data_IF_722131411037
#
_entry.id   IF_722131411037
#
_cell.length_a   1.000
_cell.length_b   1.000
_cell.length_c   1.000
_cell.angle_alpha   90.00
_cell.angle_beta   90.00
_cell.angle_gamma   90.00
#
_symmetry.space_group_name_H-M   'P 1'
#
loop_
_entity.id
_entity.type
_entity.pdbx_description
1 polymer ?
#
# COMPACT_ATOMS: atom_id res chain seq x y z
N UNK A 1 12.44 -20.49 -11.90
CA UNK A 1 13.64 -19.74 -11.76
C UNK A 1 13.29 -18.33 -11.09
N UNK A 2 13.64 -17.53 -10.05
CA UNK A 2 13.65 -16.03 -9.76
C UNK A 2 14.64 -15.42 -10.56
N UNK A 3 14.22 -14.39 -11.34
CA UNK A 3 15.10 -13.75 -11.89
C UNK A 3 15.30 -12.54 -11.33
N UNK A 4 15.62 -12.70 -10.04
CA UNK A 4 16.26 -11.56 -9.29
C UNK A 4 17.38 -10.72 -9.37
N UNK A 5 17.53 -9.63 -9.11
CA UNK A 5 19.38 -8.76 -9.30
C UNK A 5 20.32 -9.74 -8.07
N UNK A 6 19.84 -10.28 -7.51
CA UNK A 6 20.63 -11.33 -6.42
C UNK A 6 21.06 -12.44 -7.33
N UNK A 7 19.99 -13.26 -7.68
CA UNK A 7 20.61 -13.84 -8.88
C UNK A 7 21.25 -13.78 -10.17
N UNK A 8 20.73 -12.93 -10.21
CA UNK A 8 21.69 -12.15 -11.33
C UNK A 8 23.47 -11.75 -11.05
N UNK A 9 24.12 -11.19 -10.32
CA UNK A 9 24.76 -11.22 -9.16
C UNK A 9 25.91 -12.47 -9.01
N UNK A 10 25.05 -13.11 -8.10
CA UNK A 10 25.93 -14.91 -8.29
C UNK A 10 25.96 -15.20 -9.86
N UNK A 11 25.10 -15.46 -10.17
CA UNK A 11 25.07 -16.08 -11.53
C UNK A 11 26.68 -15.59 -12.48
N UNK A 12 26.62 -14.19 -12.39
CA UNK A 12 27.44 -13.64 -13.24
C UNK A 12 28.86 -13.66 -12.39
N UNK A 13 29.10 -13.53 -11.18
CA UNK A 13 29.88 -13.64 -10.56
C UNK A 13 30.82 -15.34 -10.85
N UNK A 14 30.05 -16.27 -10.89
CA UNK A 14 30.16 -17.70 -10.88
C UNK A 14 30.65 -18.15 -12.22
N UNK A 15 29.80 -17.22 -13.47
CA UNK A 15 30.71 -17.51 -14.53
C UNK A 15 31.78 -16.81 -14.78
N UNK A 16 32.67 -15.99 -14.11
CA UNK A 16 33.48 -15.27 -13.89
C UNK A 16 34.68 -16.08 -13.38
N UNK A 17 34.31 -16.72 -12.85
CA UNK A 17 35.23 -18.00 -11.89
C UNK A 17 35.47 -17.25 -10.60
N UNK A 18 35.08 -16.37 -9.86
CA UNK A 18 35.52 -15.77 -9.25
C UNK A 18 34.42 -15.63 -7.96
N UNK A 19 35.39 -16.02 -6.70
CA UNK A 19 34.83 -15.87 -5.23
C UNK A 19 34.73 -14.65 -4.85
N UNK A 20 33.38 -14.65 -3.62
CA UNK A 20 32.70 -13.77 -2.89
C UNK A 20 34.20 -12.34 -2.95
N UNK A 21 34.98 -13.04 -1.99
CA UNK A 21 36.11 -12.01 -1.63
C UNK A 21 36.45 -11.18 -2.74
N UNK A 22 36.73 -11.82 -4.52
CA UNK A 22 37.25 -11.38 -5.48
C UNK A 22 36.35 -10.13 -6.27
N UNK A 23 35.14 -10.84 -5.89
CA UNK A 23 34.01 -9.69 -6.28
C UNK A 23 34.39 -8.61 -5.34
N UNK A 24 33.96 -8.64 -3.98
CA UNK A 24 34.29 -7.80 -3.03
C UNK A 24 35.22 -6.46 -3.79
N UNK A 25 36.45 -7.13 -2.96
CA UNK A 25 37.56 -6.40 -3.69
C UNK A 25 37.06 -5.35 -5.06
N UNK A 26 36.79 -6.06 -6.03
CA UNK A 26 36.81 -5.05 -7.15
C UNK A 26 35.33 -4.61 -7.44
N UNK A 27 34.55 -4.46 -6.66
CA UNK A 27 33.30 -3.63 -5.95
C UNK A 27 33.05 -2.57 -4.92
N UNK A 28 34.69 -2.63 -4.10
CA UNK A 28 35.26 -1.73 -3.45
C UNK A 28 33.79 -1.46 -2.01
N UNK A 29 34.03 -3.34 -2.00
CA UNK A 29 32.73 -3.37 -0.53
C UNK A 29 33.68 -4.86 -0.10
N UNK A 30 32.66 -5.20 1.28
CA UNK A 30 33.21 -6.49 1.85
C UNK A 30 32.42 -7.59 1.81
N UNK A 31 33.49 -9.01 1.48
CA UNK A 31 32.83 -10.44 1.62
C UNK A 31 31.11 -10.40 2.20
N UNK A 32 31.18 -10.07 3.34
CA UNK A 32 30.00 -10.09 4.27
C UNK A 32 28.87 -8.97 3.56
N UNK A 33 29.07 -8.16 3.22
CA UNK A 33 28.18 -6.95 2.50
C UNK A 33 27.78 -7.65 0.61
N UNK A 34 28.54 -7.89 0.29
CA UNK A 34 28.22 -8.96 -0.90
C UNK A 34 27.69 -10.36 -1.02
N UNK A 35 28.02 -11.03 0.22
CA UNK A 35 27.34 -12.41 0.68
C UNK A 35 25.77 -11.45 0.92
N UNK A 36 25.38 -11.00 1.54
CA UNK A 36 24.12 -9.90 1.95
C UNK A 36 23.24 -9.66 0.50
N UNK A 37 23.84 -9.43 -0.49
CA UNK A 37 23.46 -8.75 -2.14
C UNK A 37 23.05 -9.89 -2.77
N UNK A 38 24.03 -11.08 -2.50
CA UNK A 38 23.79 -12.52 -3.22
C UNK A 38 22.68 -13.26 -2.55
N UNK A 39 22.09 -12.92 -1.22
CA UNK A 39 20.85 -13.96 -0.75
C UNK A 39 20.06 -13.26 -0.49
N UNK A 40 19.61 -12.60 -1.72
CA UNK A 40 17.94 -12.32 -1.71
C UNK A 40 17.51 -10.57 -1.44
N UNK A 41 18.66 -10.03 -1.12
CA UNK A 41 18.43 -8.31 -1.10
C UNK A 41 17.34 -7.76 -1.84
N UNK A 42 16.67 -7.01 -1.15
CA UNK A 42 15.76 -6.21 -2.65
C UNK A 42 15.94 -4.70 -2.44
N UNK A 43 16.67 -4.18 -1.73
CA UNK A 43 16.53 -2.82 -1.04
C UNK A 43 17.76 -2.40 -1.49
N UNK A 44 18.68 -2.41 -3.27
CA UNK A 44 19.70 -1.99 -3.62
C UNK A 44 19.12 -0.45 -3.98
N UNK A 45 20.82 0.62 -3.60
CA UNK A 45 20.75 1.83 -4.35
C UNK A 45 21.39 1.74 -5.41
N UNK A 46 20.73 2.66 -6.38
CA UNK A 46 21.05 2.44 -8.27
C UNK A 46 22.60 2.85 -8.07
N UNK A 47 23.30 3.76 -7.34
CA UNK A 47 24.87 3.81 -7.33
C UNK A 47 25.94 2.50 -6.43
N UNK A 48 25.15 1.49 -6.53
CA UNK A 48 25.41 0.31 -5.40
C UNK A 48 25.03 -1.10 -6.91
N UNK A 49 24.04 -0.96 -7.27
CA UNK A 49 23.99 -1.61 -8.69
C UNK A 49 25.40 -0.88 -9.69
N UNK A 50 25.44 0.38 -9.97
CA UNK A 50 26.58 0.52 -11.23
C UNK A 50 28.20 0.00 -10.85
N UNK A 51 28.22 0.13 -9.67
CA UNK A 51 29.39 -0.64 -8.72
C UNK A 51 29.26 -2.17 -9.07
N UNK A 52 28.59 -2.65 -8.71
CA UNK A 52 28.48 -3.97 -9.12
C UNK A 52 28.61 -4.49 -11.10
N UNK A 53 27.79 -3.60 -11.14
CA UNK A 53 27.79 -4.02 -12.81
C UNK A 53 29.24 -3.51 -13.47
N UNK A 54 29.90 -2.60 -13.06
CA UNK A 54 31.06 -2.38 -13.58
C UNK A 54 32.11 -3.79 -12.92
N UNK A 55 31.86 -3.68 -11.93
CA UNK A 55 32.72 -4.88 -11.42
C UNK A 55 32.71 -6.16 -11.74
N UNK A 56 31.42 -6.48 -12.79
CA UNK A 56 30.86 -7.61 -13.00
C UNK A 56 31.30 -7.96 -14.65
N UNK A 57 31.34 -6.65 -15.13
CA UNK A 57 31.46 -6.41 -16.83
C UNK A 57 30.26 -6.82 -17.16
N UNK A 58 29.56 -5.90 -16.72
CA UNK A 58 27.95 -5.67 -16.79
C UNK A 58 27.58 -4.16 -17.50
N UNK A 59 26.01 -4.38 -18.37
CA UNK A 59 25.45 -3.06 -18.63
C UNK A 59 24.45 -3.28 -17.43
N UNK A 60 24.18 -2.12 -16.94
CA UNK A 60 23.31 -2.34 -15.97
C UNK A 60 21.88 -1.14 -16.43
N UNK A 61 21.22 -1.65 -16.47
CA UNK A 61 19.57 -1.20 -17.60
C UNK A 61 18.66 -1.60 -16.74
N UNK A 62 18.49 0.20 -16.54
CA UNK A 62 17.14 1.07 -15.65
C UNK A 62 16.13 1.65 -16.50
N UNK A 63 14.57 0.93 -16.09
CA UNK A 63 13.98 1.34 -16.80
C UNK A 63 12.47 1.86 -16.10
N UNK A 64 12.46 3.09 -16.89
CA UNK A 64 10.77 3.19 -15.94
C UNK A 64 10.01 3.02 -16.53
N UNK A 65 8.26 1.95 -16.48
CA UNK A 65 7.45 1.82 -17.55
C UNK A 65 6.65 2.77 -17.04
N UNK A 66 5.31 3.14 -17.79
CA UNK A 66 4.30 4.26 -17.08
C UNK A 66 3.47 3.12 -15.91
N UNK A 67 3.32 3.22 -14.66
CA UNK A 67 2.17 2.57 -13.96
C UNK A 67 0.49 2.66 -15.19
N UNK A 68 0.61 1.29 -15.64
CA UNK A 68 -1.06 1.21 -16.19
C UNK A 68 -1.43 1.47 -15.12
N UNK A 69 -2.14 2.44 -14.91
CA UNK A 69 -3.24 2.64 -13.90
C UNK A 69 -3.80 1.77 -14.71
N UNK A 70 -4.68 0.63 -14.09
CA UNK A 70 -5.40 -0.33 -14.37
C UNK A 70 -6.27 0.65 -14.54
N UNK A 71 -7.12 0.42 -15.63
CA UNK A 71 -8.45 1.13 -15.90
C UNK A 71 -9.39 0.44 -14.77
N UNK A 72 -9.97 0.90 -13.83
CA UNK A 72 -10.29 0.21 -13.33
C UNK A 72 -11.63 -0.41 -13.33
N UNK A 73 -12.12 -1.39 -13.38
CA UNK A 73 -13.11 -1.97 -13.98
C UNK A 73 -14.17 -1.46 -13.27
N UNK A 74 -14.72 -0.24 -14.19
CA UNK A 74 -15.92 0.47 -13.45
C UNK A 74 -16.33 -0.03 -12.29
N UNK A 75 -16.28 0.73 -11.36
CA UNK A 75 -16.21 0.63 -9.69
C UNK A 75 -18.29 0.71 -9.69
N UNK A 76 -18.24 -0.27 -9.99
CA UNK A 76 -19.72 -0.31 -9.73
C UNK A 76 -20.51 0.10 -8.62
N UNK A 77 -21.50 0.81 -8.12
CA UNK A 77 -22.39 0.40 -6.78
C UNK A 77 -22.80 -0.81 -6.62
N UNK A 78 -23.33 -1.46 -7.76
CA UNK A 78 -23.40 -3.06 -7.27
C UNK A 78 -22.64 -4.07 -7.16
N UNK A 79 -21.14 -4.07 -7.30
CA UNK A 79 -20.38 -4.46 -7.19
C UNK A 79 -19.82 -4.43 -5.48
N UNK A 80 -19.72 -3.29 -5.47
CA UNK A 80 -19.35 -2.34 -3.98
C UNK A 80 -20.90 -2.77 -3.22
N UNK A 81 -21.66 -2.86 -3.31
CA UNK A 81 -22.82 -3.94 -2.34
C UNK A 81 -22.50 -5.19 -2.07
N UNK A 82 -21.93 -6.09 -2.93
CA UNK A 82 -21.68 -7.49 -2.81
C UNK A 82 -20.37 -7.37 -1.85
N UNK A 83 -19.55 -6.38 -2.32
CA UNK A 83 -18.08 -6.80 -1.37
C UNK A 83 -18.69 -6.26 0.02
N UNK A 84 -18.91 -5.25 0.53
CA UNK A 84 -18.93 -4.62 1.34
C UNK A 84 -20.51 -5.82 2.49
N UNK A 85 -21.13 -6.51 1.79
CA UNK A 85 -22.61 -6.73 2.32
C UNK A 85 -22.66 -7.18 3.59
N UNK A 86 -21.11 -7.81 3.83
CA UNK A 86 -20.60 -8.70 4.45
C UNK A 86 -20.76 -7.62 6.39
N UNK A 87 -19.96 -6.16 5.84
CA UNK A 87 -19.91 -5.61 6.90
C UNK A 87 -21.80 -4.97 7.53
N UNK A 88 -22.78 -5.74 7.21
CA UNK A 88 -24.10 -4.83 7.32
C UNK A 88 -24.47 -6.56 7.61
N UNK A 89 -24.45 -7.13 8.60
CA UNK A 89 -25.24 -8.14 8.93
C UNK A 89 -26.49 -7.90 9.35
N UNK A 90 -26.74 -6.68 10.11
CA UNK A 90 -28.20 -6.34 10.44
C UNK A 90 -28.87 -5.25 9.63
N UNK A 91 -28.31 -4.96 8.23
CA UNK A 91 -28.87 -4.49 7.13
C UNK A 91 -28.89 -4.87 5.62
N UNK A 92 -30.06 -5.14 4.98
CA UNK A 92 -29.40 -4.91 3.56
C UNK A 92 -28.68 -4.09 2.82
N UNK A 93 -27.70 -4.11 2.43
CA UNK A 93 -27.23 -2.90 1.82
C UNK A 93 -27.64 -2.76 0.35
N UNK A 94 -27.63 -1.58 -0.03
CA UNK A 94 -28.00 -1.35 -1.50
C UNK A 94 -27.47 -0.07 -2.32
N UNK A 95 -27.26 -0.08 -3.46
CA UNK A 95 -26.88 1.46 -4.41
C UNK A 95 -27.69 2.42 -4.16
N UNK A 96 -28.39 2.54 -3.37
CA UNK A 96 -29.33 4.05 -2.97
C UNK A 96 -27.98 4.58 -1.67
N UNK A 97 -27.98 3.29 -0.68
CA UNK A 97 -27.14 3.49 1.14
C UNK A 97 -25.66 4.31 0.13
N UNK A 98 -24.84 3.78 -1.21
CA UNK A 98 -23.88 4.31 -1.33
C UNK A 98 -23.70 5.37 -1.91
N UNK A 99 -24.99 6.12 -1.99
CA UNK A 99 -25.23 7.25 -2.77
C UNK A 99 -25.71 8.53 -1.50
N UNK A 100 -27.22 8.34 -0.58
CA UNK A 100 -27.49 9.21 0.24
C UNK A 100 -26.77 8.81 1.57
N UNK A 101 -26.56 8.07 1.91
CA UNK A 101 -25.79 7.48 3.16
C UNK A 101 -24.41 7.12 3.20
N UNK A 102 -23.30 7.92 2.40
CA UNK A 102 -21.65 7.73 2.43
C UNK A 102 -21.73 7.73 3.89
N UNK A 103 -21.72 8.45 4.90
CA UNK A 103 -20.72 8.57 6.18
C UNK A 103 -21.23 7.30 6.83
N UNK A 104 -22.70 6.50 6.82
CA UNK A 104 -22.99 5.69 7.92
C UNK A 104 -22.27 4.47 6.78
N UNK A 105 -21.93 4.30 6.18
CA UNK A 105 -21.05 3.42 5.04
C UNK A 105 -19.82 3.32 5.51
N UNK A 106 -19.19 4.31 5.40
CA UNK A 106 -17.87 4.62 5.72
C UNK A 106 -17.91 4.21 7.44
N UNK A 107 -18.03 4.75 7.89
CA UNK A 107 -18.46 4.57 9.66
C UNK A 107 -18.33 2.90 9.29
N UNK A 108 -18.85 2.25 9.05
CA UNK A 108 -19.04 0.55 9.42
C UNK A 108 -17.55 0.24 8.86
N UNK A 109 -16.91 0.53 7.49
CA UNK A 109 -15.88 0.34 6.65
C UNK A 109 -14.63 0.70 7.23
N UNK A 110 -14.89 1.60 8.15
CA UNK A 110 -13.92 2.24 9.24
C UNK A 110 -13.77 1.31 10.46
N UNK A 111 -14.42 0.83 11.12
CA UNK A 111 -14.89 0.28 12.31
C UNK A 111 -14.44 -1.53 12.19
N UNK A 112 -14.86 -1.89 10.55
CA UNK A 112 -15.04 -3.47 10.61
C UNK A 112 -14.53 -3.94 9.09
N UNK A 113 -14.00 -3.02 8.45
CA UNK A 113 -13.78 -3.13 6.46
C UNK A 113 -12.46 -3.58 7.01
N UNK A 114 -11.82 -3.63 5.94
CA UNK A 114 -10.29 -4.29 5.63
C UNK A 114 -9.82 -3.39 4.70
N UNK A 115 -8.82 -3.16 4.21
CA UNK A 115 -7.90 -1.96 3.23
C UNK A 115 -8.60 -2.09 2.15
N UNK A 116 -8.90 -3.31 1.36
CA UNK A 116 -9.46 -3.22 0.13
C UNK A 116 -11.00 -2.50 0.00
N UNK A 117 -11.55 -2.04 1.27
CA UNK A 117 -12.99 -1.53 1.33
C UNK A 117 -12.71 -0.15 1.09
N UNK A 118 -11.88 0.17 2.34
CA UNK A 118 -11.54 1.22 2.21
C UNK A 118 -10.66 2.16 0.62
N UNK A 119 -10.33 1.28 0.04
CA UNK A 119 -9.59 1.29 -1.40
C UNK A 119 -10.54 1.48 -2.23
N UNK A 120 -11.87 0.69 -2.02
CA UNK A 120 -13.20 0.65 -2.80
C UNK A 120 -13.77 1.74 -2.87
N UNK A 121 -13.76 2.37 -1.45
CA UNK A 121 -14.69 3.71 -1.48
C UNK A 121 -14.16 4.67 -1.61
N UNK A 122 -12.55 4.74 -1.45
CA UNK A 122 -12.42 5.80 -2.02
C UNK A 122 -12.38 6.19 -3.47
N UNK A 123 -12.07 5.22 -3.95
CA UNK A 123 -12.48 5.35 -5.87
C UNK A 123 -14.18 5.23 -6.22
N UNK A 124 -14.83 4.81 -5.11
CA UNK A 124 -16.37 5.10 -5.54
C UNK A 124 -16.96 6.44 -5.32
N UNK A 125 -16.44 6.72 -4.18
CA UNK A 125 -16.88 8.31 -3.78
C UNK A 125 -15.62 9.38 -4.00
N UNK A 126 -14.77 8.56 -4.80
CA UNK A 126 -13.54 9.76 -5.10
C UNK A 126 -13.04 10.47 -4.00
N UNK A 127 -11.89 10.68 -3.99
CA UNK A 127 -10.86 10.76 -2.52
C UNK A 127 -11.40 11.94 -1.51
N UNK A 128 -11.96 12.78 -2.33
CA UNK A 128 -12.10 14.06 -1.20
C UNK A 128 -13.66 14.00 -1.00
N UNK A 129 -14.26 13.12 -1.32
CA UNK A 129 -15.77 12.58 -0.89
C UNK A 129 -15.74 11.72 0.19
N UNK A 130 -14.51 10.26 0.07
CA UNK A 130 -14.43 9.63 1.29
C UNK A 130 -13.53 10.86 2.44
N UNK A 131 -12.85 11.51 2.45
CA UNK A 131 -12.22 11.84 3.34
C UNK A 131 -13.36 13.13 4.26
N UNK A 132 -14.01 13.76 3.28
CA UNK A 132 -15.35 14.56 3.50
C UNK A 132 -16.09 13.29 4.82
N UNK A 133 -16.52 12.23 4.25
CA UNK A 133 -17.76 10.78 4.81
C UNK A 133 -16.49 10.83 6.32
N UNK A 134 -15.45 10.60 6.18
CA UNK A 134 -14.28 10.49 7.54
C UNK A 134 -14.89 11.27 8.46
N UNK A 135 -14.35 12.33 7.72
CA UNK A 135 -14.39 13.57 8.71
C UNK A 135 -15.91 13.65 9.56
N UNK A 136 -16.76 13.12 8.60
CA UNK A 136 -18.05 13.48 9.57
C UNK A 136 -18.69 12.47 10.16
N UNK A 137 -17.60 11.09 10.33
CA UNK A 137 -18.32 9.91 10.83
C UNK A 137 -18.18 10.12 12.60
N UNK A 138 -19.14 9.93 12.94
CA UNK A 138 -19.57 10.02 14.58
C UNK A 138 -19.70 8.86 15.40
N UNK A 139 -19.77 7.75 14.53
CA UNK A 139 -20.10 6.15 15.15
C UNK A 139 -18.72 5.67 15.24
N UNK A 140 -17.73 5.66 15.95
CA UNK A 140 -16.59 5.20 15.99
C UNK A 140 -16.32 4.81 17.18
N UNK A 141 -15.45 3.79 17.18
CA UNK A 141 -15.15 3.45 18.60
C UNK A 141 -13.45 4.27 19.07
N UNK A 142 -13.09 4.63 20.14
CA UNK A 142 -12.04 5.67 20.44
C UNK A 142 -10.59 5.46 19.28
N UNK A 143 -10.11 4.24 19.51
CA UNK A 143 -9.02 3.58 18.88
C UNK A 143 -9.30 4.07 17.18
N UNK A 144 -10.18 3.95 17.03
CA UNK A 144 -10.87 3.87 15.44
C UNK A 144 -10.42 5.28 14.80
N UNK A 145 -11.21 6.00 16.02
CA UNK A 145 -11.04 7.17 15.63
C UNK A 145 -9.80 8.20 15.82
N UNK A 146 -9.09 7.71 16.88
CA UNK A 146 -7.93 8.28 17.16
C UNK A 146 -7.08 7.93 15.66
N UNK A 147 -7.01 7.12 14.96
CA UNK A 147 -6.19 6.66 13.83
C UNK A 147 -6.68 7.59 12.92
N UNK A 148 -7.89 7.38 12.39
CA UNK A 148 -8.12 8.05 11.51
C UNK A 148 -7.91 10.00 11.11
N UNK A 149 -8.13 10.24 12.93
CA UNK A 149 -8.11 12.22 13.19
C UNK A 149 -6.17 12.47 12.88
N UNK A 150 -5.67 11.16 12.97
CA UNK A 150 -4.10 11.07 12.70
C UNK A 150 -4.00 11.06 11.04
N UNK A 151 -4.70 10.43 10.73
CA UNK A 151 -4.53 10.31 9.07
C UNK A 151 -5.29 11.71 8.49
N UNK A 152 -6.41 12.08 8.98
CA UNK A 152 -6.80 13.25 8.38
C UNK A 152 -5.60 14.40 8.32
N UNK A 153 -4.90 14.19 9.87
CA UNK A 153 -4.26 15.52 9.89
C UNK A 153 -3.12 15.81 8.43
N UNK A 154 -2.64 14.40 8.52
CA UNK A 154 -1.85 13.96 7.25
C UNK A 154 -1.81 14.54 6.25
N UNK A 155 -3.13 14.33 5.59
CA UNK A 155 -3.41 14.72 4.30
C UNK A 155 -4.32 16.31 4.50
N UNK A 156 -3.92 16.89 5.52
CA UNK A 156 -4.55 18.41 4.94
C UNK A 156 -5.70 19.02 5.64
N UNK A 157 -6.06 17.59 5.93
CA UNK A 157 -7.77 17.83 6.46
C UNK A 157 -7.80 18.54 8.25
N UNK A 158 -8.41 19.61 7.98
CA UNK A 158 -8.74 20.29 9.61
C UNK A 158 -10.34 19.45 10.18
N UNK A 159 -10.15 18.32 10.70
CA UNK A 159 -11.45 17.81 11.82
C UNK A 159 -12.28 19.11 12.36
N UNK A 160 -13.12 19.52 12.34
CA UNK A 160 -14.16 20.82 12.88
C UNK A 160 -14.94 20.26 13.69
N UNK A 161 -15.17 18.47 13.66
CA UNK A 161 -16.25 18.19 14.35
C UNK A 161 -15.27 17.30 15.36
N UNK A 162 -15.78 17.16 16.74
CA UNK A 162 -15.06 15.89 17.65
C UNK A 162 -15.56 14.89 17.63
N UNK A 163 -14.99 14.11 16.48
CA UNK A 163 -15.40 12.36 16.80
C UNK A 163 -16.08 11.87 17.86
N UNK A 164 -16.21 12.48 18.82
CA UNK A 164 -16.75 11.84 20.30
C UNK A 164 -18.16 12.62 20.28
N UNK A 165 -19.56 11.68 20.28
CA UNK A 165 -20.46 12.10 21.21
C UNK A 165 -20.21 11.09 21.49
N UNK A 166 -20.37 10.92 23.32
CA UNK A 166 -20.51 9.93 24.49
C UNK A 166 -22.35 9.56 24.49
N UNK A 167 -22.42 8.53 23.46
CA UNK A 167 -23.76 8.43 23.31
C UNK A 167 -24.01 6.46 23.18
N UNK A 168 -23.94 6.37 24.85
CA UNK A 168 -23.96 4.71 24.75
C UNK A 168 -24.79 3.74 23.90
N UNK A 169 -24.03 3.26 23.21
CA UNK A 169 -25.22 2.17 22.36
C UNK A 169 -25.56 1.28 23.63
N UNK A 170 -26.72 1.74 23.88
CA UNK A 170 -27.44 0.93 24.27
C UNK A 170 -28.88 2.14 25.10
N UNK A 171 -29.83 2.50 25.14
CA UNK A 171 -31.11 2.65 25.42
C UNK A 171 -32.25 2.63 24.37
#
# INVERSE_FOLDING_TARGET
MINSISSQLRRRRRALGWSLGQLARRADTSSATLSRYESGWTRFEIGTLEKLAAALRCELRVELNPLRVQHTRNITRARAVRQLGRLFWDYKLTGKDLKDRQDWVVERVLEFGQLNDIVLLQKLFGRRGFLDSVSAASRLSKRTAAFWSAMLKKEGMTCTRRFSRPKAWNS
#
